data_IF_249347444846
#
_entry.id   IF_249347444846
#
_cell.length_a   1.000
_cell.length_b   1.000
_cell.length_c   1.000
_cell.angle_alpha   90.00
_cell.angle_beta   90.00
_cell.angle_gamma   90.00
#
_symmetry.space_group_name_H-M   'P 1'
#
loop_
_entity.id
_entity.type
_entity.pdbx_description
1 polymer ?
#
# COMPACT_ATOMS: atom_id res chain seq x y z
N UNK A 1 1.19 42.82 -12.25
CA UNK A 1 1.47 41.48 -12.71
C UNK A 1 1.05 39.91 -11.69
N UNK A 2 1.78 40.31 -10.30
CA UNK A 2 1.02 39.13 -9.80
C UNK A 2 -0.65 39.24 -9.54
N UNK A 3 -1.50 40.42 -9.10
CA UNK A 3 -2.81 40.84 -9.38
C UNK A 3 -3.24 40.07 -10.15
N UNK A 4 -3.07 40.20 -11.79
CA UNK A 4 -3.14 40.06 -12.64
C UNK A 4 -3.53 38.86 -12.89
N UNK A 5 -2.31 37.73 -13.07
CA UNK A 5 -2.11 36.63 -12.78
C UNK A 5 -3.13 35.96 -12.17
N UNK A 6 -3.18 36.46 -10.74
CA UNK A 6 -4.78 36.10 -9.93
C UNK A 6 -5.83 35.90 -10.08
N UNK A 7 -5.98 37.22 -10.83
CA UNK A 7 -7.42 37.22 -11.26
C UNK A 7 -7.71 36.10 -12.92
N UNK A 8 -6.57 36.28 -13.44
CA UNK A 8 -6.70 35.42 -14.73
C UNK A 8 -6.81 33.69 -14.72
N UNK A 9 -6.11 33.50 -13.48
CA UNK A 9 -6.04 32.02 -13.03
C UNK A 9 -6.81 31.57 -11.83
N UNK A 10 -7.70 32.43 -10.92
CA UNK A 10 -8.01 32.04 -9.90
C UNK A 10 -7.53 31.36 -8.50
N UNK A 11 -6.09 31.39 -8.82
CA UNK A 11 -5.36 31.29 -7.91
C UNK A 11 -4.56 32.58 -7.27
N UNK A 12 -4.06 32.18 -6.02
CA UNK A 12 -3.84 33.44 -5.10
C UNK A 12 -2.26 33.54 -5.45
N UNK A 13 -1.81 33.85 -6.59
CA UNK A 13 -0.38 34.59 -6.62
C UNK A 13 -0.34 35.81 -6.15
N UNK A 14 0.79 35.78 -5.55
CA UNK A 14 1.46 37.23 -5.06
C UNK A 14 2.81 37.40 -5.64
N UNK A 15 3.53 38.35 -5.19
CA UNK A 15 4.99 38.55 -5.71
C UNK A 15 5.92 37.94 -4.57
N UNK A 16 7.15 37.36 -5.09
CA UNK A 16 7.90 36.83 -4.22
C UNK A 16 8.77 38.24 -3.14
N UNK A 17 8.67 38.25 -2.08
CA UNK A 17 9.24 39.08 -0.94
C UNK A 17 10.70 39.20 -1.30
N UNK A 18 11.15 38.41 -1.33
CA UNK A 18 12.42 38.83 -2.12
C UNK A 18 13.07 37.82 -3.28
N UNK A 19 13.56 38.61 -4.12
CA UNK A 19 14.02 38.69 -5.91
C UNK A 19 15.02 37.83 -6.23
N UNK A 20 16.32 38.29 -5.17
CA UNK A 20 16.69 37.04 -5.52
C UNK A 20 17.16 35.97 -4.91
N UNK A 21 16.37 35.59 -4.06
CA UNK A 21 16.30 34.11 -3.88
C UNK A 21 15.29 33.39 -4.58
N UNK A 22 14.44 34.14 -5.24
CA UNK A 22 13.45 33.87 -6.39
C UNK A 22 14.16 33.35 -7.65
N UNK A 23 15.49 33.98 -8.20
CA UNK A 23 16.01 34.28 -9.19
C UNK A 23 17.03 33.16 -8.96
N UNK A 24 17.97 33.04 -7.65
CA UNK A 24 19.20 32.30 -7.63
C UNK A 24 19.04 30.74 -7.40
N UNK A 25 17.17 30.46 -6.78
CA UNK A 25 16.98 28.90 -6.38
C UNK A 25 16.25 28.56 -6.73
N UNK A 26 15.51 27.63 -6.29
CA UNK A 26 13.90 26.55 -7.36
C UNK A 26 13.48 26.16 -6.03
N UNK A 27 14.37 26.64 -4.56
CA UNK A 27 13.58 25.53 -3.71
C UNK A 27 12.29 25.40 -3.08
N UNK A 28 11.51 26.06 -3.48
CA UNK A 28 10.24 26.30 -3.83
C UNK A 28 9.70 24.35 -4.47
N UNK A 29 9.89 24.40 -5.58
CA UNK A 29 9.83 23.11 -6.56
C UNK A 29 10.37 21.74 -5.94
N UNK A 30 11.84 22.21 -4.95
CA UNK A 30 12.19 20.60 -5.00
C UNK A 30 11.65 20.53 -3.99
N UNK A 31 11.14 20.90 -2.73
CA UNK A 31 10.20 20.98 -1.58
C UNK A 31 9.17 20.17 -1.72
N UNK A 32 8.57 20.83 -2.68
CA UNK A 32 7.06 20.20 -3.92
C UNK A 32 7.19 19.08 -4.49
N UNK A 33 8.98 18.66 -5.08
CA UNK A 33 8.83 17.41 -5.78
C UNK A 33 9.16 16.41 -4.55
N UNK A 34 9.71 16.73 -3.15
CA UNK A 34 9.80 16.15 -2.39
C UNK A 34 8.44 15.34 -1.51
N UNK A 35 7.28 16.52 -1.65
CA UNK A 35 5.88 15.54 -1.20
C UNK A 35 5.99 14.43 -2.32
N UNK A 36 5.65 14.80 -3.60
CA UNK A 36 5.71 14.10 -4.31
C UNK A 36 5.85 12.91 -4.47
N UNK A 37 7.27 12.64 -4.59
CA UNK A 37 8.18 11.79 -3.78
C UNK A 37 7.43 10.87 -2.62
N UNK A 38 7.41 11.38 -1.61
CA UNK A 38 6.32 11.27 -0.27
C UNK A 38 4.84 10.47 -0.41
N UNK A 39 3.84 10.78 -1.52
CA UNK A 39 2.92 10.53 -1.97
C UNK A 39 3.74 9.29 -3.18
N UNK A 40 4.50 9.48 -3.79
CA UNK A 40 5.00 7.58 -4.80
C UNK A 40 5.38 6.58 -3.60
N UNK A 41 6.07 7.29 -2.46
CA UNK A 41 6.61 6.05 -1.77
C UNK A 41 5.36 5.19 -0.81
N UNK A 42 3.78 6.33 -0.83
CA UNK A 42 2.69 5.46 -0.29
C UNK A 42 1.82 4.72 -1.19
N UNK A 43 1.91 5.39 -2.68
CA UNK A 43 1.58 4.78 -3.71
C UNK A 43 2.19 3.41 -3.92
N UNK A 44 3.70 2.87 -4.21
CA UNK A 44 4.07 2.00 -4.09
C UNK A 44 4.13 0.90 -3.30
N UNK A 45 3.67 1.45 -1.89
CA UNK A 45 3.58 0.26 -0.90
C UNK A 45 2.12 0.15 -1.04
N UNK A 46 0.94 0.84 -1.49
CA UNK A 46 -0.66 0.44 -1.52
C UNK A 46 -0.58 -0.32 -2.70
N UNK A 47 0.22 -0.57 -3.93
CA UNK A 47 0.11 -1.07 -5.19
C UNK A 47 0.61 -2.17 -5.00
N UNK A 48 1.86 -2.66 -4.03
CA UNK A 48 2.29 -3.60 -3.92
C UNK A 48 1.53 -4.61 -3.11
N UNK A 49 0.80 -4.23 -1.91
CA UNK A 49 0.29 -4.93 -0.98
C UNK A 49 -1.35 -5.55 -1.88
N UNK A 50 -1.51 -4.70 -2.91
CA UNK A 50 -2.94 -5.11 -3.75
C UNK A 50 -2.44 -5.89 -4.66
N UNK A 51 -0.94 -6.26 -5.33
CA UNK A 51 -0.88 -7.11 -6.35
C UNK A 51 -0.17 -8.87 -5.42
N UNK A 52 0.30 -8.50 -4.34
CA UNK A 52 0.82 -9.90 -3.62
C UNK A 52 -0.89 -10.34 -2.91
N UNK A 53 -1.91 -9.46 -2.50
CA UNK A 53 -3.06 -10.11 -1.90
C UNK A 53 -3.84 -10.36 -2.98
N UNK A 54 -3.60 -10.08 -4.25
CA UNK A 54 -4.36 -10.68 -5.38
C UNK A 54 -3.46 -11.95 -6.30
N UNK A 55 -2.41 -12.35 -5.54
CA UNK A 55 -1.50 -13.46 -5.97
C UNK A 55 -2.36 -14.70 -5.98
N UNK A 56 -2.16 -15.18 -7.26
CA UNK A 56 -3.04 -17.10 -7.20
C UNK A 56 -3.09 -17.55 -8.57
N UNK A 57 -4.49 -17.86 -9.24
CA UNK A 57 -5.04 -18.08 -8.64
C UNK A 57 -5.01 -19.64 -7.30
N UNK A 58 -4.06 -20.37 -7.06
CA UNK A 58 -3.33 -21.27 -6.71
C UNK A 58 -2.10 -21.42 -5.39
N UNK A 59 -1.08 -20.74 -6.06
CA UNK A 59 0.36 -20.37 -5.43
C UNK A 59 0.86 -19.46 -5.05
N UNK A 60 -0.32 -18.47 -4.45
CA UNK A 60 -0.07 -17.33 -4.20
C UNK A 60 -0.76 -16.95 -2.56
N UNK A 61 -1.44 -15.57 -2.46
CA UNK A 61 -2.28 -15.59 -1.23
C UNK A 61 -3.47 -15.34 -1.28
N UNK A 62 -4.22 -14.83 -2.41
CA UNK A 62 -5.26 -15.05 -2.84
C UNK A 62 -6.30 -14.48 -2.32
N UNK A 63 -5.99 -13.47 -1.39
CA UNK A 63 -7.11 -12.94 -0.47
C UNK A 63 -8.42 -11.94 -0.86
N UNK A 64 -7.31 -11.22 -1.93
CA UNK A 64 -8.76 -10.51 -3.25
C UNK A 64 -8.59 -10.82 -4.73
N UNK A 65 -9.66 -10.69 -5.06
CA UNK A 65 -9.60 -10.72 -6.90
C UNK A 65 -9.51 -9.32 -7.13
N UNK A 66 -8.76 -8.85 -8.37
CA UNK A 66 -8.71 -7.85 -9.20
C UNK A 66 -9.32 -7.75 -10.17
N UNK A 67 -10.21 -6.72 -11.28
CA UNK A 67 -10.25 -6.85 -12.82
C UNK A 67 -9.58 -6.99 -13.39
N UNK A 68 -10.23 -8.28 -14.27
CA UNK A 68 -9.24 -8.44 -15.50
C UNK A 68 -9.55 -7.32 -16.94
N UNK A 69 -8.59 -6.75 -17.28
CA UNK A 69 -9.11 -5.46 -17.92
C UNK A 69 -8.00 -5.96 -19.45
N UNK A 70 -7.39 -6.67 -19.39
CA UNK A 70 -6.78 -7.24 -20.35
C UNK A 70 -7.03 -8.69 -20.78
N UNK A 71 -7.49 -9.02 -22.20
CA UNK A 71 -7.35 -10.56 -22.85
C UNK A 71 -7.08 -11.74 -22.17
N UNK A 72 -7.19 -12.35 -21.00
CA UNK A 72 -6.20 -13.48 -20.80
C UNK A 72 -6.65 -14.77 -21.46
N UNK A 73 -5.99 -15.37 -21.38
CA UNK A 73 -6.02 -16.91 -22.22
C UNK A 73 -6.96 -17.86 -21.41
N UNK A 74 -8.19 -18.37 -22.51
CA UNK A 74 -8.92 -18.82 -22.40
C UNK A 74 -8.58 -20.54 -22.07
N UNK A 75 -7.23 -21.03 -22.08
CA UNK A 75 -6.82 -22.25 -21.33
C UNK A 75 -6.22 -21.97 -19.63
N UNK A 76 -6.37 -20.32 -19.22
CA UNK A 76 -5.62 -20.13 -17.73
C UNK A 76 -6.84 -19.43 -16.55
N UNK A 77 -7.68 -20.02 -16.80
CA UNK A 77 -9.06 -19.41 -15.83
C UNK A 77 -8.32 -18.91 -14.49
N UNK A 78 -8.84 -17.69 -14.47
CA UNK A 78 -8.86 -16.84 -13.05
C UNK A 78 -6.92 -16.43 -12.74
N UNK A 79 -6.59 -16.50 -14.22
CA UNK A 79 -5.39 -15.78 -13.89
C UNK A 79 -5.68 -14.49 -14.39
N UNK A 80 -5.22 -13.47 -13.25
CA UNK A 80 -5.27 -11.89 -13.60
C UNK A 80 -4.03 -11.31 -13.82
N UNK A 81 -3.10 -10.95 -14.15
CA UNK A 81 -2.08 -9.91 -14.08
C UNK A 81 -2.42 -8.99 -13.44
N UNK A 82 -1.66 -8.18 -12.36
CA UNK A 82 -2.13 -6.94 -11.90
C UNK A 82 -1.31 -5.78 -12.53
N UNK A 83 -1.91 -5.63 -14.48
CA UNK A 83 -0.87 -4.65 -14.76
C UNK A 83 -0.84 -3.10 -14.34
N UNK A 84 -2.52 -2.93 -13.63
CA UNK A 84 -2.59 -1.75 -12.83
C UNK A 84 -1.38 -1.43 -11.74
N UNK A 85 -0.89 -2.12 -11.14
CA UNK A 85 -0.29 -2.53 -10.22
C UNK A 85 1.31 -2.42 -10.61
N UNK A 86 1.43 -2.71 -11.69
CA UNK A 86 2.62 -2.93 -12.62
C UNK A 86 2.78 -1.65 -12.98
N UNK A 87 1.99 -0.91 -13.78
CA UNK A 87 2.28 0.51 -14.11
C UNK A 87 2.49 1.43 -13.05
N UNK A 88 1.39 1.63 -12.23
CA UNK A 88 1.99 2.45 -10.94
C UNK A 88 2.77 2.65 -9.91
N UNK A 89 3.70 0.91 -10.13
CA UNK A 89 4.69 1.21 -9.21
C UNK A 89 5.96 1.72 -10.44
N UNK A 90 5.91 1.41 -11.35
CA UNK A 90 6.68 1.73 -12.59
C UNK A 90 6.78 3.42 -12.03
N UNK A 91 5.63 4.14 -12.53
CA UNK A 91 5.28 5.28 -12.35
C UNK A 91 5.86 5.92 -11.25
N UNK A 92 6.07 5.25 -9.70
CA UNK A 92 6.76 5.61 -8.49
C UNK A 92 8.31 5.53 -8.52
N UNK A 93 8.57 4.44 -9.48
CA UNK A 93 9.98 4.47 -9.24
C UNK A 93 10.55 5.83 -10.35
N UNK A 94 9.92 6.20 -11.59
CA UNK A 94 10.10 7.38 -12.33
C UNK A 94 10.28 8.60 -11.22
N UNK A 95 9.13 8.82 -10.57
CA UNK A 95 8.93 10.12 -9.45
C UNK A 95 10.57 9.66 -9.08
N UNK A 96 10.82 8.67 -7.86
CA UNK A 96 11.46 8.45 -7.15
C UNK A 96 13.43 9.26 -8.34
N UNK A 97 13.15 9.02 -9.37
CA UNK A 97 14.29 9.53 -10.05
C UNK A 97 14.27 10.52 -10.51
N UNK A 98 13.30 11.28 -11.09
CA UNK A 98 12.94 12.20 -10.92
C UNK A 98 13.07 13.63 -10.12
N UNK A 99 12.87 12.91 -8.86
CA UNK A 99 13.02 13.79 -7.42
C UNK A 99 15.11 14.14 -6.96
N UNK A 100 15.73 12.89 -7.71
CA UNK A 100 17.23 13.13 -7.76
C UNK A 100 17.48 14.28 -8.56
N UNK A 101 16.68 14.16 -9.64
CA UNK A 101 17.16 15.20 -10.50
C UNK A 101 16.85 16.26 -10.29
N UNK A 102 15.82 16.79 -9.99
CA UNK A 102 15.26 17.90 -8.92
C UNK A 102 16.09 18.66 -8.44
N UNK A 103 16.38 17.70 -7.09
CA UNK A 103 17.20 18.15 -6.04
C UNK A 103 18.83 18.60 -6.61
N UNK A 104 19.96 17.85 -7.53
CA UNK A 104 20.52 18.14 -8.17
C UNK A 104 20.20 19.63 -8.52
N UNK A 105 19.53 19.48 -10.07
CA UNK A 105 19.35 21.10 -10.12
C UNK A 105 18.77 22.08 -9.03
N UNK A 106 18.37 21.54 -8.10
CA UNK A 106 18.10 22.78 -6.67
C UNK A 106 19.46 23.35 -5.90
N UNK A 107 20.11 22.38 -6.04
CA UNK A 107 21.55 23.16 -5.86
C UNK A 107 22.72 22.98 -6.20
N UNK A 108 22.30 23.55 -7.76
CA UNK A 108 23.79 23.69 -9.09
C UNK A 108 23.29 25.33 -9.00
N UNK A 109 22.57 26.26 -8.58
CA UNK A 109 22.57 27.60 -8.96
C UNK A 109 23.81 28.45 -8.02
N UNK A 110 24.37 29.29 -9.56
CA UNK A 110 25.19 29.92 -8.82
C UNK A 110 24.95 31.21 -9.23
N UNK A 111 25.69 31.91 -7.65
CA UNK A 111 25.40 33.69 -7.69
C UNK A 111 23.62 34.29 -8.26
N UNK A 112 23.47 35.02 -8.64
CA UNK A 112 22.39 35.86 -9.38
C UNK A 112 21.51 34.78 -9.91
N UNK A 113 21.45 33.74 -10.57
CA UNK A 113 20.50 32.60 -11.15
C UNK A 113 20.75 31.41 -11.20
N UNK A 114 19.49 30.44 -11.03
CA UNK A 114 19.65 29.23 -11.44
C UNK A 114 19.39 29.10 -12.73
N UNK A 115 20.35 28.31 -13.33
CA UNK A 115 19.52 27.73 -15.02
C UNK A 115 19.60 26.55 -15.04
N UNK A 116 19.43 25.87 -14.14
CA UNK A 116 19.05 24.65 -14.03
C UNK A 116 17.64 24.43 -14.15
N UNK A 117 16.52 25.44 -14.34
CA UNK A 117 14.87 25.80 -14.59
C UNK A 117 15.01 25.01 -15.04
N UNK A 118 14.74 24.72 -16.78
CA UNK A 118 14.31 23.88 -17.60
C UNK A 118 14.23 22.56 -16.93
N UNK A 119 14.83 22.15 -16.64
CA UNK A 119 15.14 20.67 -16.14
C UNK A 119 14.09 20.09 -15.25
N UNK A 120 14.49 21.06 -14.08
CA UNK A 120 13.99 21.03 -12.83
C UNK A 120 12.22 21.30 -12.88
N UNK A 121 11.60 22.08 -13.65
CA UNK A 121 10.03 22.28 -14.52
C UNK A 121 9.68 20.95 -14.99
N UNK A 122 10.70 20.41 -15.76
CA UNK A 122 10.33 18.82 -16.71
C UNK A 122 10.15 18.27 -15.82
N UNK A 123 11.38 17.70 -15.33
CA UNK A 123 10.78 16.42 -13.96
C UNK A 123 9.89 17.11 -13.35
N UNK A 124 9.32 18.20 -12.68
CA UNK A 124 8.13 18.33 -11.74
C UNK A 124 6.75 17.91 -12.11
N UNK A 125 6.55 18.63 -13.84
CA UNK A 125 5.87 18.22 -14.79
C UNK A 125 5.11 17.19 -14.68
N UNK A 126 6.18 16.13 -15.42
CA UNK A 126 6.31 15.07 -15.60
C UNK A 126 6.11 13.90 -14.69
N UNK A 127 6.44 14.47 -13.49
CA UNK A 127 6.21 13.49 -12.23
C UNK A 127 4.80 13.82 -11.74
N UNK A 128 4.18 15.18 -11.71
CA UNK A 128 3.05 15.53 -11.30
C UNK A 128 1.85 14.73 -12.94
N UNK A 129 2.30 14.58 -14.03
CA UNK A 129 1.27 13.81 -15.01
C UNK A 129 1.20 12.80 -14.33
N UNK A 130 2.35 11.93 -14.29
CA UNK A 130 2.72 10.08 -14.26
C UNK A 130 1.60 10.03 -13.20
N UNK A 131 1.96 10.72 -11.78
CA UNK A 131 1.23 10.17 -10.68
C UNK A 131 -0.53 10.62 -10.94
N UNK A 132 -1.01 11.71 -11.44
CA UNK A 132 -2.06 11.75 -11.44
C UNK A 132 -3.09 11.28 -12.77
N UNK A 133 -2.09 10.40 -13.62
CA UNK A 133 -2.81 9.56 -15.01
C UNK A 133 -2.41 8.35 -14.14
N UNK A 134 -1.36 8.11 -13.64
CA UNK A 134 -1.55 6.64 -12.61
C UNK A 134 -2.39 6.39 -12.05
N UNK A 135 -2.44 7.31 -11.00
CA UNK A 135 -3.64 7.36 -9.74
C UNK A 135 -4.88 6.88 -10.21
N UNK A 136 -5.27 7.98 -11.42
CA UNK A 136 -7.05 7.79 -12.08
C UNK A 136 -6.79 6.38 -12.76
N UNK A 137 -5.67 6.04 -13.48
CA UNK A 137 -6.20 4.29 -14.24
C UNK A 137 -6.29 3.20 -13.62
N UNK A 138 -4.93 3.47 -11.99
CA UNK A 138 -5.30 2.34 -11.10
C UNK A 138 -6.97 2.50 -10.16
N UNK A 139 -6.94 3.61 -10.16
CA UNK A 139 -8.32 3.62 -9.59
C UNK A 139 -9.59 3.38 -10.19
N UNK A 140 -9.62 3.91 -11.77
CA UNK A 140 -11.01 3.09 -12.56
C UNK A 140 -10.44 1.70 -13.45
N UNK A 141 -9.57 0.89 -12.96
CA UNK A 141 -9.14 0.07 -13.65
C UNK A 141 -8.52 -0.91 -12.51
N UNK A 142 -8.40 -0.87 -11.78
CA UNK A 142 -7.90 -1.69 -10.36
C UNK A 142 -8.98 -2.01 -9.11
N UNK A 143 -8.69 -0.56 -8.48
CA UNK A 143 -8.88 -0.19 -6.96
C UNK A 143 -10.58 -0.03 -6.71
N UNK A 144 -11.33 0.42 -7.53
CA UNK A 144 -12.76 0.63 -7.05
C UNK A 144 -13.53 -1.01 -7.64
N UNK A 145 -12.69 -2.13 -8.25
CA UNK A 145 -13.46 -3.46 -8.97
C UNK A 145 -12.78 -4.41 -7.69
N UNK A 146 -12.04 -3.67 -6.43
CA UNK A 146 -11.09 -4.84 -5.58
C UNK A 146 -12.49 -5.68 -5.11
N UNK A 147 -12.78 -6.89 -5.33
CA UNK A 147 -13.75 -7.41 -4.02
C UNK A 147 -12.71 -8.95 -3.27
N UNK A 148 -13.12 -9.16 -2.20
CA UNK A 148 -12.55 -9.88 -1.43
C UNK A 148 -12.63 -11.24 -1.75
N UNK A 149 -11.72 -12.39 -1.40
CA UNK A 149 -12.13 -13.82 -1.70
C UNK A 149 -12.39 -14.35 -0.45
N UNK A 150 -14.00 -14.41 0.24
CA UNK A 150 -13.95 -14.59 1.74
C UNK A 150 -13.91 -16.15 2.21
N UNK A 151 -14.11 -16.98 1.10
CA UNK A 151 -13.92 -18.26 0.99
C UNK A 151 -12.19 -18.77 1.31
N UNK A 152 -11.24 -18.09 0.95
CA UNK A 152 -9.89 -18.36 0.83
C UNK A 152 -9.59 -17.62 2.31
N UNK A 153 -9.84 -16.32 2.67
CA UNK A 153 -9.73 -15.71 3.84
C UNK A 153 -10.20 -16.30 4.64
N UNK A 154 -11.18 -17.03 4.62
CA UNK A 154 -11.78 -17.54 6.41
C UNK A 154 -11.01 -18.85 5.94
N UNK A 155 -10.63 -19.78 5.23
CA UNK A 155 -9.49 -20.92 5.35
C UNK A 155 -8.23 -20.93 5.53
N UNK A 156 -7.37 -19.17 5.32
CA UNK A 156 -6.34 -19.26 5.77
C UNK A 156 -6.66 -18.97 7.52
N UNK A 157 -7.33 -18.27 7.84
CA UNK A 157 -7.95 -17.80 8.93
C UNK A 157 -7.87 -18.79 10.07
N UNK A 158 -8.53 -20.08 9.44
CA UNK A 158 -8.88 -21.03 10.47
C UNK A 158 -7.61 -22.13 10.52
N UNK A 159 -6.78 -22.26 9.22
CA UNK A 159 -5.91 -22.44 9.52
C UNK A 159 -4.31 -21.81 10.15
N UNK A 160 -4.22 -20.50 10.72
CA UNK A 160 -3.56 -19.81 11.39
C UNK A 160 -3.19 -20.07 12.29
N UNK A 161 -2.14 -20.20 12.94
CA UNK A 161 -1.85 -20.40 14.42
C UNK A 161 -1.78 -19.22 15.59
N UNK A 162 -1.99 -18.25 14.76
CA UNK A 162 -1.88 -16.70 15.55
C UNK A 162 -3.14 -16.54 16.33
N UNK A 163 -4.15 -17.04 16.15
CA UNK A 163 -5.25 -16.95 17.01
C UNK A 163 -5.09 -17.73 18.14
N UNK A 164 -3.78 -18.42 18.56
CA UNK A 164 -3.70 -19.42 19.59
C UNK A 164 -3.79 -18.70 21.11
N UNK A 165 -3.53 -17.08 20.59
CA UNK A 165 -3.84 -16.59 22.54
C UNK A 165 -4.83 -16.20 22.73
N UNK A 166 -5.56 -15.67 22.35
CA UNK A 166 -7.42 -16.41 22.87
C UNK A 166 -7.50 -17.09 23.78
N UNK A 167 -6.97 -18.15 23.64
CA UNK A 167 -6.81 -19.43 25.15
C UNK A 167 -6.15 -19.18 26.04
N UNK A 168 -5.37 -18.31 26.08
CA UNK A 168 -4.70 -18.09 27.29
C UNK A 168 -5.32 -17.76 28.57
N UNK A 169 -6.06 -16.81 28.30
CA UNK A 169 -7.01 -16.55 29.69
C UNK A 169 -7.68 -17.71 30.15
N UNK A 170 -8.21 -18.36 29.48
CA UNK A 170 -8.85 -19.69 29.41
C UNK A 170 -8.13 -21.05 30.42
N UNK A 171 -7.09 -21.06 29.30
CA UNK A 171 -5.97 -22.42 30.17
C UNK A 171 -4.60 -22.08 30.25
N UNK A 172 -3.96 -20.87 30.09
CA UNK A 172 -2.60 -20.80 30.71
C UNK A 172 -1.98 -20.85 28.97
N UNK A 173 -1.08 -19.98 29.39
CA UNK A 173 0.11 -19.77 28.67
C UNK A 173 1.01 -21.42 27.85
N UNK A 174 1.07 -21.99 28.94
CA UNK A 174 1.94 -23.08 28.50
C UNK A 174 1.02 -23.99 27.66
N UNK A 175 0.02 -24.56 28.02
CA UNK A 175 -1.38 -25.15 27.24
C UNK A 175 -1.74 -24.74 26.19
N UNK A 176 -1.35 -23.74 25.51
CA UNK A 176 -1.73 -22.42 24.38
C UNK A 176 -0.72 -23.05 23.48
N UNK A 177 0.47 -22.28 24.21
CA UNK A 177 1.66 -22.86 22.99
C UNK A 177 2.21 -24.16 23.05
N UNK A 178 1.55 -25.38 23.63
CA UNK A 178 1.16 -26.90 23.31
C UNK A 178 0.99 -27.31 22.09
N UNK A 179 -0.45 -26.54 22.12
CA UNK A 179 -1.77 -26.46 21.13
C UNK A 179 -0.91 -26.15 20.08
N UNK A 180 -0.32 -25.12 20.22
CA UNK A 180 0.50 -24.40 18.81
C UNK A 180 1.68 -25.12 18.27
N UNK A 181 2.40 -25.36 19.18
CA UNK A 181 3.45 -26.82 18.45
C UNK A 181 3.13 -27.83 18.53
N UNK A 182 2.09 -28.61 18.64
CA UNK A 182 1.30 -29.33 18.40
C UNK A 182 1.07 -29.60 16.86
N UNK A 183 0.03 -28.41 16.75
CA UNK A 183 -0.78 -28.24 15.35
C UNK A 183 0.44 -27.94 14.29
N UNK A 184 1.83 -26.63 14.49
CA UNK A 184 2.44 -27.01 13.75
C UNK A 184 3.73 -28.36 13.30
N UNK A 185 3.74 -29.26 14.40
CA UNK A 185 4.50 -30.47 14.13
C UNK A 185 3.51 -31.27 13.14
N UNK A 186 2.07 -31.59 13.39
CA UNK A 186 1.27 -32.30 12.67
C UNK A 186 0.42 -31.99 11.66
N UNK A 187 0.63 -30.49 11.51
CA UNK A 187 0.03 -30.12 10.29
C UNK A 187 -1.33 -29.77 10.33
N UNK A 188 -2.06 -29.68 11.82
CA UNK A 188 -3.01 -29.38 12.14
C UNK A 188 -3.55 -27.71 12.81
N UNK A 189 -4.88 -27.84 12.66
CA UNK A 189 -5.30 -26.65 12.87
C UNK A 189 -5.82 -26.76 14.53
N UNK A 190 -5.63 -25.61 14.85
CA UNK A 190 -5.44 -25.02 16.36
C UNK A 190 -6.64 -25.80 17.18
N UNK A 191 -7.79 -26.13 16.62
CA UNK A 191 -8.82 -26.77 16.96
C UNK A 191 -8.50 -27.74 17.47
N UNK A 192 -8.25 -28.63 16.76
CA UNK A 192 -8.10 -29.96 16.37
C UNK A 192 -6.73 -30.60 17.32
N UNK A 193 -5.96 -29.84 17.24
CA UNK A 193 -5.00 -29.97 18.46
C UNK A 193 -5.37 -29.88 19.57
N UNK A 194 -5.85 -28.97 20.03
CA UNK A 194 -6.78 -28.60 21.19
C UNK A 194 -7.56 -29.76 21.90
N UNK A 195 -8.50 -30.25 20.69
CA UNK A 195 -9.72 -31.34 21.17
C UNK A 195 -8.00 -32.42 21.32
N UNK A 196 -7.36 -32.64 20.36
CA UNK A 196 -6.40 -33.77 20.10
C UNK A 196 -5.76 -33.94 21.67
N UNK A 197 -5.09 -32.97 22.68
CA UNK A 197 -4.61 -33.31 23.70
C UNK A 197 -5.90 -32.93 24.94
N UNK A 198 -6.69 -32.79 24.79
CA UNK A 198 -8.03 -32.82 25.65
C UNK A 198 -7.89 -31.65 26.36
N UNK A 199 -7.47 -30.69 26.20
CA UNK A 199 -7.38 -29.17 26.78
C UNK A 199 -8.90 -28.50 26.98
N UNK A 200 -9.81 -29.15 26.09
CA UNK A 200 -10.84 -27.83 25.40
C UNK A 200 -11.86 -28.92 24.88
N UNK A 201 -13.14 -28.60 25.25
CA UNK A 201 -14.19 -29.10 23.57
C UNK A 201 -14.37 -28.17 22.59
N UNK A 202 -14.99 -28.86 21.84
CA UNK A 202 -15.12 -28.25 20.36
C UNK A 202 -15.83 -26.82 20.35
N UNK A 203 -17.12 -27.01 21.47
CA UNK A 203 -18.42 -25.48 22.20
C UNK A 203 -17.16 -24.51 22.77
N UNK A 204 -15.80 -25.23 23.19
CA UNK A 204 -15.05 -24.52 24.40
C UNK A 204 -14.51 -23.34 23.26
N UNK A 205 -13.93 -24.54 22.17
CA UNK A 205 -12.97 -23.44 21.43
C UNK A 205 -13.27 -22.68 20.38
N UNK A 206 -15.15 -23.00 20.05
CA UNK A 206 -15.65 -21.72 19.11
C UNK A 206 -16.19 -20.53 19.72
N UNK A 207 -16.47 -20.83 21.24
CA UNK A 207 -16.59 -20.09 22.51
C UNK A 207 -15.47 -18.77 22.73
N UNK A 208 -14.13 -19.66 23.31
CA UNK A 208 -13.33 -19.06 23.31
C UNK A 208 -12.11 -18.19 22.36
N UNK A 209 -12.45 -18.85 21.14
CA UNK A 209 -11.86 -18.11 19.52
C UNK A 209 -12.46 -17.43 19.06
N UNK A 210 -12.55 -16.28 18.88
CA UNK A 210 -13.76 -15.31 17.78
C UNK A 210 -12.51 -14.14 17.21
N UNK A 211 -12.42 -14.27 16.32
CA UNK A 211 -11.42 -13.41 15.72
C UNK A 211 -12.14 -12.09 15.36
N UNK A 212 -13.98 -11.85 15.64
CA UNK A 212 -14.41 -10.68 15.50
C UNK A 212 -14.29 -10.02 17.04
N UNK A 213 -13.59 -10.11 18.07
CA UNK A 213 -13.71 -9.94 19.09
C UNK A 213 -11.69 -9.76 19.43
N UNK A 214 -11.10 -9.94 17.80
CA UNK A 214 -9.78 -9.99 18.00
C UNK A 214 -8.88 -8.42 17.62
N UNK A 215 -9.82 -7.71 17.30
CA UNK A 215 -9.77 -6.82 16.13
C UNK A 215 -10.06 -5.68 16.76
N UNK A 216 -9.84 -5.00 18.20
CA UNK A 216 -9.99 -4.05 18.61
C UNK A 216 -9.02 -3.96 20.24
N UNK A 217 -9.28 -2.95 20.86
CA UNK A 217 -9.01 -3.13 22.22
C UNK A 217 -9.96 -3.90 23.13
N UNK A 218 -9.57 -4.61 23.83
CA UNK A 218 -10.04 -5.42 25.10
C UNK A 218 -10.76 -4.23 26.18
N UNK A 219 -12.07 -4.56 25.75
CA UNK A 219 -12.55 -4.23 26.97
C UNK A 219 -12.34 -4.98 28.01
N UNK A 220 -11.68 -3.69 28.84
CA UNK A 220 -11.19 -3.98 30.64
C UNK A 220 -12.65 -3.84 31.05
N UNK A 221 -12.77 -5.36 31.60
CA UNK A 221 -13.88 -5.29 32.90
C UNK A 221 -13.29 -5.48 33.98
#
# INVERSE_FOLDING_TARGET
MAAELASLSGQPFVTAPNKFEALATVDALVHAHGALKGLAASLMKIANDVRWLASGPRCGIGEIAIPENEPGSSIMPGKVNPTQCEALTMVCCQVMGNDVAVNIGGASGNFELNVYRPMVIHNFLQSVRLLADGMASFNEHCAVGIEPNRERISQLLNESLMLVTALNTHIGYDKAAEIAKKAHHEGLTLKASALALGYLTEAEFDSWVRPEEMVGSLAIR
#
